data_IF_102426017558
#
_entry.id   IF_102426017558
#
_cell.length_a   1.000
_cell.length_b   1.000
_cell.length_c   1.000
_cell.angle_alpha   90.00
_cell.angle_beta   90.00
_cell.angle_gamma   90.00
#
_symmetry.space_group_name_H-M   'P 1'
#
loop_
_entity.id
_entity.type
_entity.pdbx_description
1 polymer ?
#
# COMPACT_ATOMS: atom_id res chain seq x y z
N UNK A 1 11.44 39.96 -39.20
CA UNK A 1 11.04 39.74 -38.31
C UNK A 1 11.91 38.89 -37.37
N UNK A 2 12.56 39.23 -36.26
CA UNK A 2 13.35 37.69 -35.83
C UNK A 2 12.93 37.59 -34.53
N UNK A 3 12.15 36.46 -33.91
CA UNK A 3 11.94 36.15 -32.48
C UNK A 3 13.00 35.50 -31.61
N UNK A 4 13.45 36.87 -30.48
CA UNK A 4 14.20 36.17 -29.79
C UNK A 4 13.75 35.20 -28.74
N UNK A 5 14.24 34.22 -28.74
CA UNK A 5 14.58 32.76 -27.90
C UNK A 5 15.26 33.76 -26.52
N UNK A 6 13.99 33.68 -25.43
CA UNK A 6 15.03 33.66 -23.94
C UNK A 6 15.88 32.31 -23.78
N UNK A 7 17.11 32.53 -23.59
CA UNK A 7 18.14 31.58 -22.86
C UNK A 7 18.54 31.74 -21.70
N UNK A 8 17.32 30.72 -20.71
CA UNK A 8 17.40 30.37 -19.50
C UNK A 8 18.97 30.24 -19.22
N UNK A 9 19.46 30.72 -18.09
CA UNK A 9 20.57 30.46 -17.32
C UNK A 9 20.65 29.62 -16.68
N UNK A 10 21.72 28.94 -16.67
CA UNK A 10 21.80 27.50 -15.86
C UNK A 10 21.96 27.68 -14.01
N UNK A 11 22.65 29.26 -13.98
CA UNK A 11 22.31 29.41 -12.89
C UNK A 11 20.81 30.01 -12.14
N UNK A 12 20.07 30.22 -13.19
CA UNK A 12 18.56 30.64 -12.85
C UNK A 12 17.76 29.49 -12.35
N UNK A 13 18.11 28.49 -12.92
CA UNK A 13 17.44 27.01 -13.09
C UNK A 13 17.66 26.50 -11.10
N UNK A 14 18.90 26.66 -11.16
CA UNK A 14 19.90 26.06 -10.05
C UNK A 14 19.19 27.16 -8.58
N UNK A 15 19.25 28.25 -8.48
CA UNK A 15 18.39 28.92 -7.63
C UNK A 15 16.85 28.34 -7.60
N UNK A 16 15.74 28.06 -8.94
CA UNK A 16 14.74 27.68 -8.48
C UNK A 16 14.45 26.70 -7.87
N UNK A 17 15.38 25.68 -8.12
CA UNK A 17 15.27 24.37 -7.47
C UNK A 17 15.68 24.25 -5.94
N UNK A 18 16.88 25.15 -5.38
CA UNK A 18 16.86 25.24 -4.37
C UNK A 18 15.41 26.20 -3.30
N UNK A 19 14.91 27.13 -3.91
CA UNK A 19 13.50 27.49 -3.15
C UNK A 19 12.04 26.66 -3.49
N UNK A 20 12.32 25.63 -4.02
CA UNK A 20 11.29 24.53 -4.33
C UNK A 20 11.40 23.66 -3.60
N UNK A 21 12.54 23.63 -2.21
CA UNK A 21 12.89 22.47 -1.50
C UNK A 21 12.96 21.15 -2.12
N UNK A 22 13.03 20.60 -3.31
CA UNK A 22 13.59 19.41 -4.05
C UNK A 22 14.89 19.42 -3.73
N UNK A 23 15.27 18.21 -3.39
CA UNK A 23 17.03 17.34 -3.54
C UNK A 23 16.53 16.30 -4.54
N UNK A 24 17.62 16.97 -5.14
CA UNK A 24 18.28 15.99 -6.29
C UNK A 24 19.26 15.06 -5.79
N UNK A 25 18.58 13.42 -6.37
CA UNK A 25 19.73 12.56 -5.32
C UNK A 25 20.65 11.84 -6.14
N UNK A 26 20.22 12.45 -7.67
CA UNK A 26 21.40 12.39 -8.56
C UNK A 26 22.88 13.13 -8.58
N UNK A 27 23.03 14.28 -7.52
CA UNK A 27 24.34 15.09 -7.48
C UNK A 27 24.69 14.58 -6.29
N UNK A 28 26.06 13.88 -6.33
CA UNK A 28 27.60 13.59 -5.43
C UNK A 28 28.31 14.86 -5.40
N UNK A 29 27.89 16.00 -4.58
CA UNK A 29 29.14 16.38 -4.97
C UNK A 29 30.77 16.55 -3.91
N UNK A 30 31.29 15.94 -5.27
CA UNK A 30 32.72 15.43 -4.77
C UNK A 30 33.59 17.18 -4.26
N UNK A 31 33.84 17.05 -3.06
CA UNK A 31 34.29 18.66 -2.35
C UNK A 31 35.53 18.19 -2.63
N UNK A 32 35.79 19.49 -3.53
CA UNK A 32 37.71 19.51 -3.12
C UNK A 32 37.91 20.53 -2.33
N UNK A 33 38.68 20.56 -2.05
CA UNK A 33 39.45 20.57 -0.55
C UNK A 33 40.27 22.45 -1.26
N UNK A 34 39.72 23.44 -0.81
CA UNK A 34 40.33 24.83 -0.50
C UNK A 34 39.81 25.95 0.71
N UNK A 35 40.78 25.99 1.17
CA UNK A 35 40.83 26.80 2.44
C UNK A 35 40.22 28.33 2.75
N UNK A 36 39.47 28.35 3.83
CA UNK A 36 39.94 29.69 4.62
C UNK A 36 38.90 30.41 4.53
N UNK A 37 38.51 31.15 5.53
CA UNK A 37 37.90 32.25 6.44
C UNK A 37 36.33 32.46 6.44
N UNK A 38 35.80 32.38 7.57
CA UNK A 38 35.19 33.66 8.68
C UNK A 38 33.61 33.86 8.25
N UNK A 39 32.76 33.10 8.09
CA UNK A 39 31.46 33.60 8.60
C UNK A 39 30.58 33.11 9.35
N UNK A 40 30.05 34.03 10.13
CA UNK A 40 28.47 34.14 11.71
C UNK A 40 28.14 32.77 10.96
N UNK A 41 27.65 32.35 12.23
CA UNK A 41 27.61 30.98 12.69
C UNK A 41 25.60 30.56 11.83
N UNK A 42 25.60 30.29 10.63
CA UNK A 42 24.26 29.97 10.20
C UNK A 42 24.05 28.08 10.31
N UNK A 43 23.52 28.20 11.74
CA UNK A 43 22.78 26.93 12.40
C UNK A 43 21.85 26.56 11.30
N UNK A 44 22.55 26.17 10.21
CA UNK A 44 21.73 25.09 9.32
C UNK A 44 20.82 23.89 10.45
N UNK A 45 19.53 24.18 10.50
CA UNK A 45 18.41 22.63 11.20
C UNK A 45 18.35 21.68 10.40
N UNK A 46 19.10 20.69 10.56
CA UNK A 46 18.67 19.47 9.91
C UNK A 46 17.47 19.13 10.04
N UNK A 47 16.69 18.68 9.83
CA UNK A 47 15.36 18.17 9.54
C UNK A 47 15.64 16.66 9.89
N UNK A 48 14.76 16.10 10.96
CA UNK A 48 14.67 15.49 11.61
C UNK A 48 14.06 14.39 10.34
N UNK A 49 14.75 12.85 10.13
CA UNK A 49 14.07 12.13 9.17
C UNK A 49 12.59 11.95 9.32
N UNK A 50 11.50 11.75 8.42
CA UNK A 50 10.33 11.35 8.77
C UNK A 50 9.98 10.35 9.15
N UNK A 51 9.12 10.18 10.40
CA UNK A 51 8.51 8.58 11.18
C UNK A 51 7.59 8.57 10.48
N UNK A 52 8.35 7.26 9.86
CA UNK A 52 7.51 5.70 9.24
C UNK A 52 6.04 5.18 9.94
N UNK A 53 5.33 5.21 9.42
CA UNK A 53 3.90 4.63 10.67
C UNK A 53 3.66 3.05 9.51
N UNK A 54 3.51 2.03 10.38
CA UNK A 54 3.44 0.94 9.83
C UNK A 54 1.95 0.87 8.94
N UNK A 55 1.45 0.35 7.46
CA UNK A 55 0.09 0.40 7.44
C UNK A 55 -1.40 -0.09 8.57
N UNK A 56 -2.19 0.07 8.26
CA UNK A 56 -3.30 -0.25 9.27
C UNK A 56 -3.74 -2.05 9.09
N UNK A 57 -3.40 -2.73 9.69
CA UNK A 57 -4.42 -3.82 9.07
C UNK A 57 -5.69 -4.10 8.92
N UNK A 58 -6.31 -4.86 8.38
CA UNK A 58 -7.91 -5.28 8.03
C UNK A 58 -7.54 -6.64 7.83
N UNK A 59 -8.82 -7.34 8.44
CA UNK A 59 -8.91 -8.90 8.36
C UNK A 59 -9.91 -9.16 7.19
N UNK A 60 -9.71 -9.87 5.71
CA UNK A 60 -10.76 -10.18 5.23
C UNK A 60 -12.26 -11.20 5.65
N UNK A 61 -12.85 -11.27 5.63
CA UNK A 61 -13.97 -12.29 6.40
C UNK A 61 -14.81 -12.78 5.40
N UNK A 62 -15.52 -14.16 5.90
CA UNK A 62 -16.56 -14.57 5.01
C UNK A 62 -17.34 -15.05 6.12
N UNK A 63 -18.48 -14.66 5.87
CA UNK A 63 -19.71 -14.82 6.31
C UNK A 63 -20.94 -15.90 5.70
N UNK A 64 -21.55 -16.35 6.94
CA UNK A 64 -22.02 -17.72 6.64
C UNK A 64 -23.54 -17.66 6.09
N UNK A 65 -24.15 -18.24 5.26
CA UNK A 65 -25.13 -18.79 4.70
C UNK A 65 -25.54 -19.59 4.36
N UNK A 66 -26.90 -19.78 3.86
CA UNK A 66 -27.43 -21.60 3.74
C UNK A 66 -27.82 -22.04 2.76
N UNK A 67 -27.17 -21.25 1.39
CA UNK A 67 -27.53 -21.84 0.23
C UNK A 67 -25.77 -21.58 -0.86
N UNK A 68 -24.90 -20.98 -0.12
CA UNK A 68 -23.42 -21.33 -0.56
C UNK A 68 -22.83 -22.75 0.37
N UNK A 69 -22.68 -23.46 -1.22
CA UNK A 69 -22.01 -25.06 -1.13
C UNK A 69 -20.39 -24.86 -0.06
N UNK A 70 -20.10 -26.24 0.34
CA UNK A 70 -19.02 -26.28 1.54
C UNK A 70 -17.86 -26.05 0.49
N UNK A 71 -17.82 -26.98 -0.50
CA UNK A 71 -16.27 -27.65 -1.51
C UNK A 71 -16.35 -25.76 -2.50
N UNK A 72 -17.18 -24.86 -2.34
CA UNK A 72 -17.28 -23.46 -3.21
C UNK A 72 -16.09 -22.43 -1.97
N UNK A 73 -16.38 -22.55 -0.96
CA UNK A 73 -16.17 -22.22 0.07
C UNK A 73 -14.50 -22.37 -0.01
N UNK A 74 -14.60 -24.06 0.29
CA UNK A 74 -12.80 -24.59 0.17
C UNK A 74 -12.08 -23.64 -0.91
N UNK A 75 -12.92 -24.09 -2.24
CA UNK A 75 -12.22 -23.26 -3.10
C UNK A 75 -12.00 -22.21 -3.32
N UNK A 76 -13.02 -21.36 -3.06
CA UNK A 76 -12.25 -19.71 -2.83
C UNK A 76 -11.31 -19.38 -1.82
N UNK A 77 -11.14 -20.29 -0.30
CA UNK A 77 -9.87 -20.27 0.15
C UNK A 77 -8.48 -20.34 -0.63
N UNK A 78 -8.74 -21.89 -1.21
CA UNK A 78 -7.50 -22.42 -1.96
C UNK A 78 -6.93 -21.08 -2.56
N UNK A 79 -8.64 -20.41 -3.84
CA UNK A 79 -7.24 -19.85 -5.13
C UNK A 79 -6.98 -18.28 -5.02
N UNK A 80 -7.98 -17.59 -3.41
CA UNK A 80 -7.59 -16.28 -3.24
C UNK A 80 -6.85 -16.15 -1.76
N UNK A 81 -6.85 -16.70 -1.54
CA UNK A 81 -5.91 -17.19 -0.17
C UNK A 81 -4.88 -17.91 0.26
N UNK A 82 -4.66 -18.70 -0.90
CA UNK A 82 -3.30 -19.12 -0.85
C UNK A 82 -3.32 -20.53 -0.02
N UNK A 83 -4.76 -20.86 0.64
CA UNK A 83 -4.60 -22.05 2.01
C UNK A 83 -4.93 -23.54 1.10
N UNK A 84 -4.14 -24.26 1.96
CA UNK A 84 -3.81 -25.76 1.25
C UNK A 84 -5.73 -26.30 1.97
N UNK A 85 -5.65 -27.42 1.54
CA UNK A 85 -7.10 -28.44 1.71
C UNK A 85 -7.38 -28.35 3.17
N UNK A 86 -6.35 -28.66 4.32
CA UNK A 86 -6.78 -28.51 6.03
C UNK A 86 -7.16 -27.25 6.44
N UNK A 87 -6.71 -26.58 6.01
CA UNK A 87 -6.57 -24.91 6.24
C UNK A 87 -7.81 -24.50 5.77
N UNK A 88 -7.86 -24.47 4.70
CA UNK A 88 -9.07 -24.22 4.08
C UNK A 88 -10.78 -25.14 4.30
N UNK A 89 -10.67 -25.84 4.49
CA UNK A 89 -11.58 -26.54 5.47
C UNK A 89 -11.92 -26.68 7.06
N UNK A 90 -10.58 -25.77 7.47
CA UNK A 90 -10.79 -25.51 9.10
C UNK A 90 -11.76 -23.96 9.18
N UNK A 91 -10.96 -23.28 8.08
CA UNK A 91 -11.57 -22.10 8.06
C UNK A 91 -13.32 -21.96 7.64
N UNK A 92 -13.57 -22.91 6.50
CA UNK A 92 -14.90 -23.32 6.03
C UNK A 92 -15.87 -23.57 7.30
N UNK A 93 -15.22 -24.40 7.67
CA UNK A 93 -16.45 -25.35 8.91
C UNK A 93 -16.29 -24.30 9.99
N UNK A 94 -15.14 -23.22 10.38
CA UNK A 94 -15.42 -21.90 11.21
C UNK A 94 -16.19 -21.16 10.82
N UNK A 95 -16.41 -20.68 9.54
CA UNK A 95 -17.38 -19.45 8.65
C UNK A 95 -19.15 -20.15 9.36
N UNK A 96 -18.99 -21.53 8.63
CA UNK A 96 -20.30 -22.60 9.00
C UNK A 96 -21.08 -22.85 10.47
N UNK A 97 -20.14 -22.80 11.24
CA UNK A 97 -20.54 -23.33 12.86
C UNK A 97 -20.41 -21.70 13.67
N UNK A 98 -19.83 -20.68 13.68
CA UNK A 98 -19.65 -19.98 14.07
C UNK A 98 -20.04 -18.44 13.72
N UNK A 99 -20.98 -18.47 12.09
CA UNK A 99 -21.01 -17.23 11.46
C UNK A 99 -20.63 -16.52 10.88
N UNK A 100 -19.22 -16.49 11.04
CA UNK A 100 -18.07 -16.19 9.97
C UNK A 100 -16.75 -16.55 10.35
N UNK A 101 -15.37 -15.64 9.73
CA UNK A 101 -14.17 -16.67 9.64
C UNK A 101 -13.66 -16.06 8.88
N UNK A 102 -12.18 -15.46 9.31
CA UNK A 102 -11.11 -15.02 8.48
C UNK A 102 -10.21 -15.65 7.65
N UNK A 103 -10.29 -15.15 6.44
CA UNK A 103 -9.83 -15.82 5.39
C UNK A 103 -8.33 -15.71 5.32
N UNK A 104 -7.87 -14.15 5.53
CA UNK A 104 -6.86 -13.37 5.67
C UNK A 104 -6.51 -12.22 6.23
N UNK A 105 -5.58 -11.06 6.65
CA UNK A 105 -5.15 -10.20 7.00
C UNK A 105 -4.20 -9.52 6.53
N UNK A 106 -4.23 -8.97 5.42
CA UNK A 106 -3.30 -7.78 4.99
C UNK A 106 -3.78 -6.38 5.13
N UNK A 107 -2.74 -5.41 4.22
CA UNK A 107 -3.08 -3.84 3.97
C UNK A 107 -4.32 -3.54 4.17
N UNK A 108 -5.15 -2.43 3.83
CA UNK A 108 -6.39 -2.33 3.59
C UNK A 108 -6.83 -2.32 1.95
N UNK A 109 -5.88 -1.94 0.98
CA UNK A 109 -6.12 -1.93 -0.28
C UNK A 109 -6.34 -3.43 -1.31
N UNK A 110 -5.35 -4.46 -0.45
CA UNK A 110 -5.24 -5.94 -0.38
C UNK A 110 -6.74 -6.60 -0.31
N UNK A 111 -7.03 -6.33 1.18
CA UNK A 111 -7.96 -6.78 1.80
C UNK A 111 -9.09 -6.18 0.95
N UNK A 112 -9.57 -4.81 0.31
CA UNK A 112 -10.62 -4.50 -0.06
C UNK A 112 -10.86 -4.91 -1.44
N UNK A 113 -9.62 -5.54 -2.12
CA UNK A 113 -9.66 -6.05 -3.71
C UNK A 113 -9.75 -7.54 -3.13
N UNK A 114 -9.43 -8.03 -2.32
CA UNK A 114 -9.74 -9.80 -2.05
C UNK A 114 -11.06 -9.61 -1.88
N UNK A 115 -11.76 -8.98 -1.37
CA UNK A 115 -13.03 -8.79 -0.67
C UNK A 115 -14.04 -8.78 -1.86
N UNK A 116 -13.43 -7.63 -2.98
CA UNK A 116 -14.33 -7.45 -4.21
C UNK A 116 -14.51 -8.70 -5.33
N UNK A 117 -12.63 -9.47 -5.11
CA UNK A 117 -12.85 -10.66 -6.27
C UNK A 117 -13.48 -11.66 -5.95
N UNK A 118 -13.66 -12.09 -4.29
CA UNK A 118 -14.45 -12.95 -4.11
C UNK A 118 -15.75 -12.87 -4.01
N UNK A 119 -16.55 -11.88 -3.60
CA UNK A 119 -17.24 -11.20 -3.94
C UNK A 119 -18.24 -11.39 -5.44
N UNK A 120 -17.40 -10.86 -6.58
CA UNK A 120 -17.64 -10.85 -7.66
C UNK A 120 -17.71 -12.38 -8.35
N UNK A 121 -16.89 -13.25 -7.77
CA UNK A 121 -16.72 -14.83 -8.34
C UNK A 121 -18.09 -15.28 -7.51
N UNK A 122 -18.30 -15.09 -6.28
CA UNK A 122 -19.62 -16.07 -5.63
C UNK A 122 -20.87 -15.39 -6.27
N UNK A 123 -20.87 -14.05 -6.73
CA UNK A 123 -22.21 -13.40 -7.52
C UNK A 123 -22.03 -14.11 -9.28
N UNK A 124 -20.95 -14.69 -9.63
CA UNK A 124 -20.32 -15.00 -10.78
C UNK A 124 -21.40 -16.75 -11.55
N UNK A 125 -21.06 -16.78 -9.80
CA UNK A 125 -21.26 -18.82 -9.76
C UNK A 125 -22.67 -19.01 -9.28
N UNK A 126 -23.18 -17.72 -8.58
CA UNK A 126 -25.11 -17.48 -8.50
C UNK A 126 -24.82 -18.26 -6.96
N UNK A 127 -24.14 -17.97 -6.01
CA UNK A 127 -23.92 -18.03 -4.60
C UNK A 127 -24.32 -16.55 -3.71
N UNK A 128 -24.82 -16.76 -2.77
CA UNK A 128 -25.03 -15.52 -1.79
C UNK A 128 -23.95 -15.01 -1.16
N UNK A 129 -22.87 -15.88 -0.99
CA UNK A 129 -21.69 -15.77 -0.19
C UNK A 129 -21.08 -14.42 0.02
N UNK A 130 -21.44 -13.87 1.02
CA UNK A 130 -20.48 -12.51 1.45
C UNK A 130 -19.05 -12.21 1.85
N UNK A 131 -18.36 -11.38 1.49
CA UNK A 131 -16.93 -11.32 1.74
C UNK A 131 -16.79 -9.97 2.03
N UNK A 132 -16.11 -9.89 2.97
CA UNK A 132 -16.00 -8.08 3.82
C UNK A 132 -14.62 -8.13 4.15
N UNK A 133 -14.05 -7.01 4.69
CA UNK A 133 -13.23 -6.27 5.54
C UNK A 133 -13.53 -5.43 6.80
N UNK A 134 -12.85 -6.03 8.07
CA UNK A 134 -13.04 -5.80 9.33
C UNK A 134 -11.68 -5.07 10.00
N UNK A 135 -11.45 -4.10 10.16
CA UNK A 135 -10.39 -3.40 11.05
C UNK A 135 -9.82 -4.52 11.80
N UNK A 136 -8.51 -4.83 11.78
CA UNK A 136 -7.64 -5.27 12.98
C UNK A 136 -6.75 -4.52 14.20
N UNK A 137 -7.53 -4.58 15.09
CA UNK A 137 -7.11 -4.06 16.04
C UNK A 137 -5.88 -4.14 16.65
#
# INVERSE_FOLDING_TARGET
MRTNKRQTNLKDIKASFQQSGYVDWHFHPRLSDSQNEDHDGEVVVQTAPPELKRPPLYAVVLMNDDYTPMDFVIEILQQYFAMNLDQATQVMLTVHYEGKGIAGVYPRDIAETKANLVNNYARSQGHPLLCQIEPKA
#
